data_IF_444674941648
#
_entry.id   IF_444674941648
#
_cell.length_a   1.000
_cell.length_b   1.000
_cell.length_c   1.000
_cell.angle_alpha   90.00
_cell.angle_beta   90.00
_cell.angle_gamma   90.00
#
_symmetry.space_group_name_H-M   'P 1'
#
loop_
_entity.id
_entity.type
_entity.pdbx_description
1 polymer ?
#
# COMPACT_ATOMS: atom_id res chain seq x y z
N UNK A 1 22.56 57.12 5.33
CA UNK A 1 23.67 57.80 6.12
C UNK A 1 24.77 57.01 5.25
N UNK A 2 25.85 58.10 5.69
CA UNK A 2 27.79 57.41 4.51
C UNK A 2 27.87 56.48 6.16
N UNK A 3 28.50 55.12 5.42
CA UNK A 3 29.39 54.28 6.10
C UNK A 3 30.63 54.95 6.50
N UNK A 4 31.19 55.39 5.31
CA UNK A 4 32.73 56.62 5.50
C UNK A 4 32.75 57.01 6.31
N UNK A 5 31.52 57.96 6.63
CA UNK A 5 31.55 58.74 8.03
C UNK A 5 31.25 58.05 9.21
N UNK A 6 30.65 57.26 9.06
CA UNK A 6 30.14 56.15 10.07
C UNK A 6 31.56 55.58 11.06
N UNK A 7 32.34 55.69 10.00
CA UNK A 7 33.91 55.01 10.63
C UNK A 7 34.60 55.90 11.36
N UNK A 8 33.80 57.10 11.42
CA UNK A 8 35.02 57.95 12.31
C UNK A 8 34.38 58.09 14.00
N UNK A 9 33.15 57.58 14.00
CA UNK A 9 32.70 57.48 15.74
C UNK A 9 33.07 56.13 16.11
N UNK A 10 34.34 55.70 15.71
CA UNK A 10 34.67 54.31 16.23
C UNK A 10 34.54 53.79 17.92
N UNK A 11 35.31 54.94 18.20
CA UNK A 11 35.08 55.42 20.01
C UNK A 11 33.92 55.18 20.92
N UNK A 12 33.09 55.81 20.19
CA UNK A 12 31.58 56.27 20.70
C UNK A 12 30.50 54.82 20.56
N UNK A 13 31.29 54.05 19.48
CA UNK A 13 30.15 52.99 19.24
C UNK A 13 30.45 51.75 20.25
N UNK A 14 31.05 51.44 21.01
CA UNK A 14 31.42 50.77 22.23
C UNK A 14 30.58 51.23 23.64
N UNK A 15 29.93 50.60 24.00
CA UNK A 15 29.28 50.89 24.95
C UNK A 15 29.44 50.07 26.38
N UNK A 16 29.64 49.01 26.74
CA UNK A 16 30.73 48.58 27.84
C UNK A 16 31.05 47.00 27.30
N UNK A 17 32.22 46.67 28.14
CA UNK A 17 32.72 45.12 28.44
C UNK A 17 32.37 44.38 29.28
N UNK A 18 32.31 43.10 28.57
CA UNK A 18 31.66 41.59 29.29
C UNK A 18 32.91 40.71 29.91
N UNK A 19 32.47 39.89 30.74
CA UNK A 19 33.27 38.66 30.44
C UNK A 19 34.48 38.98 31.40
N UNK A 20 34.74 40.17 32.47
CA UNK A 20 36.42 40.67 32.45
C UNK A 20 37.32 40.92 31.26
N UNK A 21 36.64 41.63 30.37
CA UNK A 21 37.38 42.36 29.43
C UNK A 21 37.31 41.32 27.86
N UNK A 22 36.60 40.59 28.41
CA UNK A 22 36.32 39.27 26.58
C UNK A 22 35.59 39.95 25.98
N UNK A 23 34.91 40.02 26.55
CA UNK A 23 33.90 40.72 25.62
C UNK A 23 33.25 42.33 25.57
N UNK A 24 32.93 42.56 24.13
CA UNK A 24 32.55 44.01 24.37
C UNK A 24 31.38 44.43 23.56
N UNK A 25 30.04 45.13 24.33
CA UNK A 25 28.52 45.21 24.04
C UNK A 25 28.70 46.38 22.71
N UNK A 26 28.74 46.38 21.75
CA UNK A 26 28.67 47.43 20.65
C UNK A 26 27.54 47.81 20.39
N UNK A 27 27.44 49.11 19.27
CA UNK A 27 25.61 49.85 18.97
C UNK A 27 26.00 50.05 17.59
N UNK A 28 26.60 49.13 16.56
CA UNK A 28 26.70 49.16 15.47
C UNK A 28 26.05 49.06 14.87
N UNK A 29 25.86 49.67 13.27
CA UNK A 29 24.48 49.70 11.99
C UNK A 29 24.75 48.23 11.68
N UNK A 30 23.43 47.67 12.14
CA UNK A 30 23.34 46.03 11.46
C UNK A 30 22.06 46.36 10.46
N UNK A 31 22.00 47.10 9.59
CA UNK A 31 20.91 47.68 8.82
C UNK A 31 21.38 46.86 7.78
N UNK A 32 22.44 45.65 7.80
CA UNK A 32 22.69 44.81 6.36
C UNK A 32 21.76 43.34 6.60
N UNK A 33 21.43 43.47 7.58
CA UNK A 33 20.34 42.39 8.09
C UNK A 33 19.19 42.65 7.40
N UNK A 34 19.07 43.76 6.99
CA UNK A 34 17.77 43.77 5.76
C UNK A 34 17.77 43.51 4.23
N UNK A 35 18.71 42.61 4.37
CA UNK A 35 19.16 42.04 3.14
C UNK A 35 17.93 40.41 3.11
N UNK A 36 18.85 39.61 4.53
CA UNK A 36 18.27 38.51 4.49
C UNK A 36 16.42 38.88 4.94
N UNK A 37 16.01 39.68 5.93
CA UNK A 37 15.00 40.03 6.03
C UNK A 37 13.87 39.89 5.28
N UNK A 38 14.23 40.67 4.20
CA UNK A 38 13.49 40.81 2.66
C UNK A 38 13.54 39.67 1.94
N UNK A 39 14.84 38.91 1.84
CA UNK A 39 14.88 37.76 1.04
C UNK A 39 13.54 36.61 1.87
N UNK A 40 12.86 36.53 2.80
CA UNK A 40 12.54 35.91 3.77
C UNK A 40 10.79 35.89 3.73
N UNK A 41 10.87 37.53 3.35
CA UNK A 41 9.50 38.15 3.70
C UNK A 41 8.72 37.80 1.66
N UNK A 42 7.45 37.98 1.85
CA UNK A 42 7.44 36.77 0.29
C UNK A 42 5.56 37.46 0.59
N UNK A 43 5.30 37.68 -0.87
CA UNK A 43 3.63 38.46 -0.87
C UNK A 43 2.64 37.34 -0.39
N UNK A 44 2.47 36.42 -0.44
CA UNK A 44 1.27 35.16 -0.04
C UNK A 44 1.80 33.66 0.49
N UNK A 45 1.08 33.27 1.37
CA UNK A 45 1.20 31.34 1.18
C UNK A 45 -0.25 30.97 0.76
N UNK A 46 0.06 30.07 0.09
CA UNK A 46 -0.72 29.34 -0.83
C UNK A 46 -1.04 27.93 -0.03
N UNK A 47 -1.92 26.95 0.37
CA UNK A 47 -2.05 25.43 1.13
C UNK A 47 -2.17 24.93 -0.19
N UNK A 48 -1.29 23.85 -0.94
CA UNK A 48 -1.29 22.74 -1.21
C UNK A 48 -0.44 21.29 -0.54
N UNK A 49 -0.08 20.15 -1.68
CA UNK A 49 0.21 19.22 -2.02
C UNK A 49 0.78 18.47 -2.72
N UNK A 50 1.55 17.51 -2.16
CA UNK A 50 2.00 16.75 -3.45
C UNK A 50 0.71 15.36 -4.46
N UNK A 51 0.92 15.60 -5.64
CA UNK A 51 -0.35 14.90 -6.18
C UNK A 51 1.25 13.31 -6.47
N UNK A 52 1.68 13.01 -5.36
CA UNK A 52 3.06 11.65 -5.66
C UNK A 52 2.21 10.44 -4.80
N UNK A 53 2.73 9.25 -5.41
CA UNK A 53 2.51 8.25 -4.68
C UNK A 53 3.51 7.73 -3.56
N UNK A 54 3.85 8.62 -2.54
CA UNK A 54 4.43 8.43 -1.40
C UNK A 54 4.07 8.18 0.08
N UNK A 55 2.51 7.85 0.27
CA UNK A 55 1.59 8.08 1.22
C UNK A 55 1.77 9.11 2.29
N UNK A 56 2.30 9.93 2.30
CA UNK A 56 2.88 10.90 3.02
C UNK A 56 1.83 12.01 3.38
N UNK A 57 0.72 12.40 1.76
CA UNK A 57 -0.62 13.12 2.10
C UNK A 57 -0.20 14.56 3.24
N UNK A 58 1.34 15.21 2.46
CA UNK A 58 1.55 15.90 3.39
C UNK A 58 1.29 17.56 3.05
N UNK A 59 0.47 18.19 4.21
CA UNK A 59 0.18 19.33 3.34
C UNK A 59 1.30 20.74 3.68
N UNK A 60 1.49 21.73 2.66
CA UNK A 60 2.54 22.79 2.94
C UNK A 60 2.04 23.95 2.46
N UNK A 61 2.75 25.13 3.20
CA UNK A 61 3.12 26.63 2.82
C UNK A 61 3.57 26.41 1.23
N UNK A 62 2.79 26.87 0.29
CA UNK A 62 3.50 27.68 -0.79
C UNK A 62 3.75 29.41 -0.90
N UNK A 63 5.25 29.39 -0.72
CA UNK A 63 5.23 30.64 -0.75
C UNK A 63 5.39 31.57 -2.23
N UNK A 64 4.83 32.31 -2.27
CA UNK A 64 5.19 33.36 -3.43
C UNK A 64 5.46 34.55 -3.31
N UNK A 65 6.62 34.96 -4.04
CA UNK A 65 7.24 36.00 -3.45
C UNK A 65 7.87 36.85 -5.00
N UNK A 66 7.46 38.14 -5.44
CA UNK A 66 7.63 39.34 -6.58
C UNK A 66 6.51 38.25 -7.65
N UNK A 67 5.55 37.38 -7.58
CA UNK A 67 4.46 37.18 -8.21
C UNK A 67 5.10 35.51 -8.64
N UNK A 68 6.31 35.26 -8.07
CA UNK A 68 6.17 33.52 -8.42
C UNK A 68 6.62 32.60 -7.32
N UNK A 69 5.99 31.42 -7.56
CA UNK A 69 6.63 30.08 -6.58
C UNK A 69 8.30 30.32 -6.41
N UNK A 70 8.43 30.53 -5.22
CA UNK A 70 10.09 30.43 -4.75
C UNK A 70 10.25 29.35 -3.59
N UNK A 71 9.48 28.71 -2.71
CA UNK A 71 9.95 27.58 -1.87
C UNK A 71 8.36 27.18 -1.20
N UNK A 72 8.73 26.21 -0.45
CA UNK A 72 7.76 26.00 0.07
C UNK A 72 8.30 25.29 2.03
N UNK A 73 7.66 25.51 2.80
CA UNK A 73 7.51 25.05 4.19
C UNK A 73 6.18 24.26 4.16
N UNK A 74 6.79 22.90 5.08
CA UNK A 74 4.82 22.37 5.72
C UNK A 74 4.24 23.07 6.47
N UNK A 75 2.64 22.67 6.28
CA UNK A 75 1.61 23.29 7.54
C UNK A 75 1.93 22.47 8.68
N UNK A 76 1.26 22.95 9.70
CA UNK A 76 1.61 22.57 11.09
C UNK A 76 0.10 22.53 11.79
N UNK A 77 -0.98 22.94 10.95
CA UNK A 77 -2.31 23.34 11.41
C UNK A 77 -3.11 21.79 11.24
N UNK A 78 -2.94 20.57 11.63
CA UNK A 78 -3.55 19.69 11.36
C UNK A 78 -4.48 19.34 12.89
N UNK A 79 -5.55 19.14 12.05
CA UNK A 79 -6.61 18.36 13.72
C UNK A 79 -5.87 17.65 14.57
N UNK A 80 -5.75 18.54 15.67
CA UNK A 80 -4.95 17.58 16.76
C UNK A 80 -5.37 16.33 17.09
N UNK A 81 -3.94 15.64 17.84
CA UNK A 81 -4.87 14.01 18.41
C UNK A 81 -5.40 14.40 19.15
N UNK A 82 -5.66 13.08 20.09
CA UNK A 82 -5.83 13.09 21.81
C UNK A 82 -4.71 13.70 22.63
N UNK A 83 -5.00 14.00 23.39
CA UNK A 83 -3.94 14.20 23.97
C UNK A 83 -2.73 13.43 24.51
N UNK A 84 -3.25 12.20 25.03
CA UNK A 84 -1.79 10.86 24.88
C UNK A 84 -1.04 10.54 23.61
N UNK A 85 -1.58 11.24 22.63
CA UNK A 85 -1.12 11.14 21.51
C UNK A 85 -0.09 12.45 20.88
N UNK A 86 1.13 12.00 19.96
CA UNK A 86 1.72 13.06 19.34
C UNK A 86 1.20 13.46 18.15
N UNK A 87 0.92 14.72 17.91
CA UNK A 87 0.31 15.67 16.58
C UNK A 87 1.11 15.34 15.13
N UNK A 88 0.64 15.36 14.37
CA UNK A 88 0.91 14.91 12.90
C UNK A 88 2.09 15.75 12.07
N UNK A 89 2.11 17.09 12.97
CA UNK A 89 2.80 18.17 12.49
C UNK A 89 3.85 18.02 12.64
N UNK A 90 5.29 18.03 11.72
CA UNK A 90 5.23 19.10 10.40
C UNK A 90 4.57 18.16 9.24
N UNK A 91 4.94 16.50 9.41
CA UNK A 91 5.02 15.40 8.13
C UNK A 91 5.83 16.30 7.08
N UNK A 92 6.14 16.54 6.24
CA UNK A 92 6.84 16.15 5.26
C UNK A 92 7.67 15.61 5.58
N UNK A 93 8.78 15.69 3.60
CA UNK A 93 9.53 15.15 3.56
C UNK A 93 11.05 15.91 2.67
N UNK A 94 12.16 15.41 2.67
CA UNK A 94 13.37 15.40 1.92
C UNK A 94 12.72 15.97 -0.05
N UNK A 95 11.90 14.98 -0.16
CA UNK A 95 11.32 14.83 -2.11
C UNK A 95 10.47 16.37 -2.25
N UNK A 96 9.77 16.38 -1.07
CA UNK A 96 8.45 17.42 -0.79
C UNK A 96 8.97 18.74 -0.84
N UNK A 97 10.11 18.99 0.24
CA UNK A 97 10.78 20.23 0.14
C UNK A 97 11.47 20.70 -1.09
N UNK A 98 11.97 20.04 -1.81
CA UNK A 98 12.27 20.27 -3.33
C UNK A 98 11.74 20.61 -4.63
N UNK A 99 9.87 20.48 -3.92
CA UNK A 99 9.01 20.36 -5.06
C UNK A 99 8.74 21.44 -6.06
N UNK A 100 9.25 22.28 -5.41
CA UNK A 100 9.09 24.21 -5.90
C UNK A 100 10.27 24.52 -7.31
N UNK A 101 11.03 23.24 -7.67
CA UNK A 101 12.36 23.43 -7.98
C UNK A 101 11.73 23.04 -9.58
N UNK A 102 10.20 22.27 -9.58
CA UNK A 102 10.32 21.84 -10.80
C UNK A 102 9.03 22.77 -11.72
N UNK A 103 8.79 23.78 -11.14
CA UNK A 103 8.00 24.48 -11.59
C UNK A 103 8.73 25.61 -12.77
N UNK A 104 10.04 26.07 -12.43
CA UNK A 104 10.58 26.87 -13.88
C UNK A 104 11.99 26.15 -14.09
N UNK A 105 11.95 25.05 -13.88
CA UNK A 105 13.74 24.36 -14.05
C UNK A 105 13.85 23.85 -15.16
N UNK A 106 14.91 23.85 -15.79
CA UNK A 106 15.03 23.10 -17.32
C UNK A 106 14.53 22.21 -18.08
N UNK A 107 13.90 21.00 -16.56
CA UNK A 107 13.19 20.00 -17.23
C UNK A 107 11.51 20.35 -17.58
N UNK A 108 10.98 21.66 -17.24
CA UNK A 108 9.76 21.75 -17.42
C UNK A 108 8.85 21.81 -18.78
N UNK A 109 8.25 20.95 -18.68
CA UNK A 109 7.06 20.78 -20.08
C UNK A 109 6.40 22.30 -20.37
N UNK A 110 7.06 22.86 -21.05
CA UNK A 110 6.17 24.60 -21.83
C UNK A 110 5.07 24.48 -22.25
N UNK A 111 5.19 23.53 -23.19
CA UNK A 111 4.17 23.40 -24.53
C UNK A 111 4.26 21.58 -24.90
N UNK A 112 2.73 21.37 -25.39
CA UNK A 112 2.37 20.71 -26.02
C UNK A 112 3.43 19.97 -26.88
N UNK A 113 4.59 18.63 -27.12
CA UNK A 113 5.07 18.39 -28.24
C UNK A 113 4.91 17.15 -28.65
N UNK A 114 5.62 16.91 -29.82
CA UNK A 114 4.90 16.25 -30.88
C UNK A 114 5.95 15.35 -31.63
N UNK A 115 6.01 13.82 -31.95
CA UNK A 115 7.40 13.71 -32.71
C UNK A 115 7.45 14.28 -34.36
N UNK A 116 8.65 15.00 -34.77
CA UNK A 116 8.65 15.52 -35.70
C UNK A 116 8.27 15.02 -36.85
N UNK A 117 8.42 13.37 -37.26
CA UNK A 117 8.22 12.84 -38.48
C UNK A 117 6.56 12.30 -38.60
N UNK A 118 6.26 12.45 -36.99
CA UNK A 118 4.54 12.15 -37.07
C UNK A 118 3.73 13.43 -37.43
N UNK A 119 4.43 14.64 -37.07
CA UNK A 119 3.78 15.97 -37.32
C UNK A 119 3.78 16.30 -38.70
N UNK A 120 4.55 15.90 -39.38
CA UNK A 120 4.89 15.72 -40.94
C UNK A 120 3.66 15.13 -41.67
N UNK A 121 3.64 14.00 -41.55
CA UNK A 121 3.18 12.82 -42.07
C UNK A 121 1.32 13.28 -41.53
N UNK A 122 1.29 13.42 -40.50
CA UNK A 122 -0.40 14.33 -39.86
C UNK A 122 -0.76 15.69 -40.75
N UNK A 123 0.36 16.60 -41.04
CA UNK A 123 -0.11 17.82 -41.63
C UNK A 123 0.36 17.47 -43.28
N UNK A 124 0.69 16.72 -43.87
CA UNK A 124 0.45 16.28 -45.34
C UNK A 124 -0.72 15.69 -45.25
N UNK A 125 -1.23 14.78 -44.48
CA UNK A 125 -2.19 13.74 -44.70
C UNK A 125 -3.62 14.94 -44.43
N UNK A 126 -3.63 15.70 -43.68
CA UNK A 126 -4.71 16.69 -42.94
C UNK A 126 -5.25 17.76 -44.24
N UNK A 127 -3.88 17.95 -44.95
CA UNK A 127 -4.52 19.05 -45.50
C UNK A 127 -5.47 18.96 -46.77
N UNK A 128 -5.37 17.39 -47.07
CA UNK A 128 -6.35 16.48 -48.19
C UNK A 128 -7.45 15.61 -47.62
N UNK A 129 -7.33 15.65 -46.38
CA UNK A 129 -8.41 14.79 -45.83
C UNK A 129 -9.03 15.49 -44.79
N UNK A 130 -9.98 14.76 -44.09
CA UNK A 130 -11.29 14.98 -43.07
C UNK A 130 -10.40 14.16 -41.59
N UNK A 131 -10.60 14.42 -40.57
CA UNK A 131 -9.15 14.00 -39.51
C UNK A 131 -8.98 12.80 -39.13
N UNK A 132 -10.03 11.76 -39.51
CA UNK A 132 -10.05 10.79 -39.14
C UNK A 132 -9.57 9.75 -40.54
N UNK A 133 -9.69 10.30 -41.85
CA UNK A 133 -9.44 9.77 -42.84
C UNK A 133 -7.89 10.06 -42.88
N UNK A 134 -7.24 11.14 -42.43
CA UNK A 134 -6.01 11.28 -42.36
C UNK A 134 -4.98 10.82 -41.70
N UNK A 135 -5.66 10.00 -40.29
CA UNK A 135 -4.75 9.11 -39.26
C UNK A 135 -5.48 8.21 -40.12
N UNK A 136 -6.03 7.06 -40.52
CA UNK A 136 -6.35 6.48 -41.24
C UNK A 136 -5.10 6.16 -42.36
N UNK A 137 -4.98 7.07 -43.32
CA UNK A 137 -3.88 7.14 -44.15
C UNK A 137 -2.66 6.84 -43.89
N UNK A 138 -2.39 7.17 -42.51
CA UNK A 138 -0.75 6.91 -42.00
C UNK A 138 -0.82 5.98 -40.99
N UNK A 139 -1.92 5.35 -40.55
CA UNK A 139 -1.54 4.52 -39.26
C UNK A 139 -1.82 2.85 -40.65
N UNK A 140 -2.48 2.26 -41.66
CA UNK A 140 -2.68 1.94 -42.54
C UNK A 140 -1.53 1.55 -43.39
N UNK A 141 -0.66 2.68 -43.09
CA UNK A 141 0.32 2.91 -44.56
C UNK A 141 1.73 1.85 -43.49
N UNK A 142 2.19 0.96 -43.89
CA UNK A 142 3.30 0.42 -42.54
C UNK A 142 4.70 1.15 -43.06
N UNK A 143 4.94 1.64 -44.03
CA UNK A 143 5.76 2.64 -44.42
C UNK A 143 6.22 4.12 -43.61
N UNK A 144 5.02 4.51 -43.45
CA UNK A 144 4.73 5.96 -42.94
C UNK A 144 4.34 5.66 -41.75
N UNK A 145 3.83 4.39 -40.58
CA UNK A 145 3.66 3.49 -39.39
C UNK A 145 5.30 3.70 -39.48
N UNK A 146 5.99 3.01 -39.57
CA UNK A 146 7.28 2.67 -39.53
C UNK A 146 8.23 4.00 -38.97
N UNK A 147 8.17 4.85 -39.94
CA UNK A 147 9.28 5.59 -39.86
C UNK A 147 8.76 7.12 -38.61
N UNK A 148 8.34 6.87 -37.91
CA UNK A 148 7.81 7.67 -36.62
C UNK A 148 7.92 6.75 -35.64
N UNK A 149 7.20 5.17 -35.30
CA UNK A 149 7.34 4.24 -34.30
C UNK A 149 8.81 4.29 -33.99
N UNK A 150 9.61 3.78 -34.78
CA UNK A 150 10.53 3.24 -34.43
C UNK A 150 11.84 4.14 -33.89
N UNK A 151 11.29 5.47 -34.05
CA UNK A 151 12.33 6.73 -33.54
C UNK A 151 11.62 7.12 -32.18
N UNK A 152 11.13 6.46 -31.69
CA UNK A 152 10.34 6.50 -29.80
C UNK A 152 11.73 6.21 -29.45
N UNK A 153 12.00 7.41 -28.54
CA UNK A 153 13.45 7.59 -27.48
C UNK A 153 14.40 7.96 -28.18
N UNK A 154 14.36 8.48 -29.49
CA UNK A 154 15.56 8.74 -30.23
C UNK A 154 15.71 10.53 -30.54
N UNK A 155 14.61 11.19 -29.98
CA UNK A 155 14.82 12.80 -29.63
C UNK A 155 13.85 13.27 -30.82
N UNK A 156 14.20 14.83 -31.66
CA UNK A 156 13.51 15.41 -32.66
C UNK A 156 11.79 16.05 -32.16
N UNK A 157 11.59 15.75 -30.76
CA UNK A 157 10.21 16.61 -30.76
C UNK A 157 10.35 17.83 -31.23
N UNK A 158 9.27 18.41 -31.52
CA UNK A 158 9.24 19.87 -32.14
C UNK A 158 7.62 20.16 -31.29
N UNK A 159 7.58 21.74 -31.07
CA UNK A 159 6.59 22.10 -30.51
C UNK A 159 5.20 22.28 -31.32
N UNK A 160 4.30 22.04 -30.91
CA UNK A 160 2.65 21.86 -31.46
C UNK A 160 1.93 23.06 -30.86
N UNK A 161 0.95 23.20 -30.71
CA UNK A 161 -0.25 24.16 -30.24
C UNK A 161 -1.58 22.50 -29.49
N UNK A 162 -2.36 23.23 -28.66
CA UNK A 162 -3.00 22.19 -28.07
C UNK A 162 -4.39 21.91 -29.13
N UNK A 163 -4.67 22.66 -30.06
CA UNK A 163 -5.74 22.60 -31.43
C UNK A 163 -5.36 21.42 -31.95
N UNK A 164 -3.86 21.58 -32.49
CA UNK A 164 -3.40 20.38 -33.32
C UNK A 164 -3.13 19.23 -32.84
N UNK A 165 -3.19 18.79 -31.45
CA UNK A 165 -2.66 17.78 -30.98
C UNK A 165 -4.21 17.26 -30.33
N UNK A 166 -4.19 17.91 -29.65
CA UNK A 166 -6.46 17.28 -29.58
C UNK A 166 -7.15 16.83 -31.19
N UNK A 167 -6.81 17.27 -32.16
CA UNK A 167 -7.63 16.76 -32.86
C UNK A 167 -6.74 15.91 -33.56
N UNK A 168 -5.24 15.66 -33.59
CA UNK A 168 -4.84 14.58 -33.69
C UNK A 168 -5.48 12.77 -32.46
N UNK A 169 -5.18 13.74 -31.15
CA UNK A 169 -5.50 12.31 -30.57
C UNK A 169 -6.94 11.81 -30.94
N UNK A 170 -8.25 13.09 -30.49
CA UNK A 170 -9.86 12.68 -31.27
C UNK A 170 -9.56 11.94 -32.55
N UNK A 171 -8.79 12.32 -33.68
CA UNK A 171 -9.13 11.40 -34.63
C UNK A 171 -8.38 10.02 -34.45
N UNK A 172 -7.21 10.01 -34.13
CA UNK A 172 -6.75 8.56 -33.62
C UNK A 172 -7.68 7.12 -33.11
N UNK A 173 -8.27 8.45 -31.43
CA UNK A 173 -9.10 7.30 -30.81
C UNK A 173 -10.17 7.26 -31.24
N UNK A 174 -11.08 8.02 -32.57
CA UNK A 174 -12.62 7.91 -33.15
C UNK A 174 -11.88 6.65 -34.12
N UNK A 175 -10.95 6.99 -35.27
CA UNK A 175 -10.37 5.70 -36.12
C UNK A 175 -10.77 4.81 -35.06
N UNK A 176 -9.43 4.03 -34.13
CA UNK A 176 -9.48 2.76 -33.20
C UNK A 176 -10.57 2.28 -33.18
N UNK A 177 -11.46 3.16 -32.12
CA UNK A 177 -12.49 3.11 -32.07
C UNK A 177 -13.48 2.13 -32.93
N UNK A 178 -13.74 2.51 -33.70
CA UNK A 178 -14.36 2.42 -35.49
C UNK A 178 -13.83 1.10 -35.90
N UNK A 179 -12.92 1.36 -36.15
CA UNK A 179 -12.13 -0.27 -36.86
C UNK A 179 -12.03 -0.96 -35.89
N UNK A 180 -11.66 -1.50 -34.73
CA UNK A 180 -11.06 -2.13 -34.29
C UNK A 180 -11.60 -2.78 -32.31
N UNK A 181 -13.01 -1.53 -31.97
CA UNK A 181 -13.34 -1.51 -30.70
C UNK A 181 -12.71 -0.78 -29.89
N UNK A 182 -13.38 -0.05 -29.19
CA UNK A 182 -13.28 1.10 -28.30
C UNK A 182 -11.96 0.32 -27.18
N UNK A 183 -12.33 -0.36 -26.61
CA UNK A 183 -11.15 -1.62 -25.80
C UNK A 183 -9.78 -1.69 -26.19
N UNK A 184 -9.48 -1.00 -27.39
CA UNK A 184 -8.13 -1.03 -28.14
C UNK A 184 -7.45 0.64 -28.08
N UNK A 185 -8.22 1.08 -26.77
CA UNK A 185 -7.79 2.39 -26.53
C UNK A 185 -7.82 2.49 -25.23
N UNK A 186 -6.74 2.45 -24.89
CA UNK A 186 -5.66 2.27 -22.90
C UNK A 186 -5.46 3.43 -22.40
N UNK A 187 -5.90 3.46 -21.07
CA UNK A 187 -5.27 4.79 -20.25
C UNK A 187 -4.76 3.95 -19.18
N UNK A 188 -3.31 4.09 -18.70
CA UNK A 188 -2.74 3.77 -17.19
C UNK A 188 -2.51 4.96 -16.56
N UNK A 189 -3.12 5.38 -15.28
CA UNK A 189 -2.72 6.58 -14.86
C UNK A 189 -3.04 5.48 -13.27
N UNK A 190 -1.73 5.43 -12.49
CA UNK A 190 -2.06 4.73 -10.89
C UNK A 190 -2.96 5.75 -9.84
N UNK A 191 -3.40 5.13 -8.95
CA UNK A 191 -3.08 5.64 -7.21
C UNK A 191 -4.30 7.03 -7.16
N UNK A 192 -5.30 6.98 -7.40
CA UNK A 192 -6.22 7.84 -7.12
C UNK A 192 -6.24 8.83 -6.31
N UNK A 193 -6.11 8.29 -4.86
CA UNK A 193 -6.13 9.13 -3.42
C UNK A 193 -4.70 10.50 -3.48
N UNK A 194 -3.85 10.12 -4.19
CA UNK A 194 -2.90 11.10 -4.85
C UNK A 194 -3.48 12.57 -4.86
N UNK A 195 -4.13 12.50 -6.16
CA UNK A 195 -4.67 13.47 -6.94
C UNK A 195 -6.43 13.10 -7.56
N UNK A 196 -7.21 12.90 -7.21
CA UNK A 196 -8.39 12.40 -7.44
C UNK A 196 -9.04 12.81 -8.66
N UNK A 197 -9.11 14.37 -8.45
CA UNK A 197 -9.73 14.69 -10.17
C UNK A 197 -8.76 14.87 -11.28
N UNK A 198 -7.42 14.61 -10.86
CA UNK A 198 -6.08 14.47 -12.21
C UNK A 198 -6.74 13.40 -12.60
N UNK A 199 -6.66 12.23 -11.60
CA UNK A 199 -7.05 10.74 -12.21
C UNK A 199 -8.47 10.42 -12.69
N UNK A 200 -9.09 10.91 -12.31
CA UNK A 200 -10.72 11.24 -12.86
C UNK A 200 -11.18 11.87 -13.94
N UNK A 201 -10.04 12.47 -14.25
CA UNK A 201 -10.05 13.47 -15.27
C UNK A 201 -9.58 12.10 -17.08
N UNK A 202 -8.99 11.22 -16.55
CA UNK A 202 -8.44 10.42 -18.01
C UNK A 202 -9.26 9.42 -18.23
N UNK A 203 -9.42 8.66 -16.74
CA UNK A 203 -10.46 7.49 -16.54
C UNK A 203 -12.07 7.86 -16.91
N UNK A 204 -12.04 8.80 -16.52
CA UNK A 204 -13.84 9.41 -16.96
C UNK A 204 -13.67 9.25 -18.38
N UNK A 205 -12.97 10.08 -18.94
CA UNK A 205 -12.90 10.22 -20.69
C UNK A 205 -13.05 8.94 -21.09
N UNK A 206 -11.85 7.66 -21.00
CA UNK A 206 -12.00 6.25 -21.70
C UNK A 206 -13.27 5.43 -21.01
N UNK A 207 -13.98 5.66 -19.69
CA UNK A 207 -14.97 5.05 -19.27
C UNK A 207 -16.21 5.11 -20.56
N UNK A 208 -16.57 6.64 -20.42
CA UNK A 208 -17.23 7.17 -21.15
C UNK A 208 -16.73 6.55 -22.85
N UNK A 209 -16.02 6.81 -23.99
CA UNK A 209 -15.87 6.02 -24.99
C UNK A 209 -15.91 4.46 -25.17
N UNK A 210 -15.64 4.17 -23.64
CA UNK A 210 -15.60 2.03 -23.47
C UNK A 210 -14.31 2.05 -23.69
N UNK A 211 -13.17 2.82 -23.47
CA UNK A 211 -11.87 2.48 -23.76
C UNK A 211 -11.61 1.48 -22.20
N UNK A 212 -9.77 1.16 -22.15
CA UNK A 212 -9.90 0.69 -21.10
C UNK A 212 -8.43 1.09 -20.03
N UNK A 213 -9.70 1.29 -18.58
CA UNK A 213 -9.01 1.77 -17.41
C UNK A 213 -7.59 0.69 -16.98
N UNK A 214 -6.59 0.74 -16.98
CA UNK A 214 -6.14 -0.34 -16.46
C UNK A 214 -5.45 -0.47 -15.02
N UNK A 215 -5.35 -1.39 -14.42
CA UNK A 215 -4.93 -1.42 -12.67
C UNK A 215 -3.60 -1.16 -12.25
N UNK A 216 -3.54 -0.93 -11.08
CA UNK A 216 -2.22 -0.30 -10.51
C UNK A 216 -1.89 -0.89 -9.26
N UNK A 217 -2.67 -1.39 -8.51
CA UNK A 217 -2.13 -2.16 -7.21
C UNK A 217 -1.72 -3.29 -7.58
N UNK A 218 -2.21 -4.20 -7.43
CA UNK A 218 -1.36 -5.47 -8.49
C UNK A 218 0.05 -5.27 -9.07
N UNK A 219 -0.55 -4.39 -10.45
CA UNK A 219 1.05 -4.17 -10.85
C UNK A 219 1.99 -3.65 -10.46
N UNK A 220 1.56 -3.14 -9.74
CA UNK A 220 2.84 -2.32 -8.87
C UNK A 220 3.49 -3.36 -7.86
N UNK A 221 2.78 -4.34 -7.29
CA UNK A 221 2.98 -5.37 -6.47
C UNK A 221 3.24 -4.81 -5.16
N UNK A 222 2.09 -3.82 -5.07
CA UNK A 222 1.77 -3.30 -3.62
C UNK A 222 0.54 -3.90 -2.98
N UNK A 223 -0.34 -4.83 -3.85
CA UNK A 223 -1.38 -5.21 -3.42
C UNK A 223 -0.46 -6.85 -2.65
N UNK A 224 -0.94 -7.13 -1.43
CA UNK A 224 -0.21 -7.82 -1.03
C UNK A 224 -1.84 -9.12 -0.99
N UNK A 225 -1.11 -10.01 -2.15
CA UNK A 225 -2.41 -10.97 -1.63
C UNK A 225 -2.99 -12.20 -1.09
N UNK A 226 -2.23 -12.08 0.20
CA UNK A 226 -2.80 -12.57 1.28
C UNK A 226 -3.72 -12.04 1.93
N UNK A 227 -4.27 -10.33 2.10
CA UNK A 227 -5.22 -9.76 2.25
C UNK A 227 -6.34 -10.10 2.08
N UNK A 228 -6.28 -10.20 0.97
CA UNK A 228 -7.53 -10.54 -0.29
C UNK A 228 -8.34 -12.41 0.62
N UNK A 229 -6.84 -13.46 0.64
CA UNK A 229 -7.46 -14.63 0.82
C UNK A 229 -7.27 -14.40 2.22
N UNK A 230 -6.83 -13.73 3.22
CA UNK A 230 -7.37 -13.73 4.70
C UNK A 230 -8.16 -13.36 4.99
N UNK A 231 -8.51 -12.16 4.32
CA UNK A 231 -9.84 -11.14 4.64
C UNK A 231 -10.76 -10.88 3.97
N UNK A 232 -10.62 -11.21 3.17
CA UNK A 232 -11.48 -10.87 1.94
C UNK A 232 -11.36 -9.57 1.56
N UNK A 233 -10.40 -8.38 1.68
CA UNK A 233 -10.32 -7.28 1.96
C UNK A 233 -8.59 -6.63 1.06
N UNK A 234 -9.24 -6.08 0.25
CA UNK A 234 -7.83 -5.46 -1.04
C UNK A 234 -6.93 -5.05 0.11
N UNK A 235 -6.54 -4.05 1.05
CA UNK A 235 -5.88 -3.69 1.82
C UNK A 235 -6.71 -2.64 2.90
N UNK A 236 -6.80 -2.68 4.28
CA UNK A 236 -6.96 -2.02 5.23
C UNK A 236 -6.01 -2.26 6.29
N UNK A 237 -5.32 -0.76 6.71
CA UNK A 237 -4.20 -1.13 8.32
C UNK A 237 -4.77 0.10 9.19
N UNK A 238 -3.70 0.51 10.13
CA UNK A 238 -3.98 1.27 11.78
C UNK A 238 -3.28 1.89 10.68
N UNK A 239 -3.51 3.52 10.97
CA UNK A 239 -2.68 4.77 10.79
C UNK A 239 -1.76 4.89 11.56
N UNK A 240 -1.15 5.69 11.20
CA UNK A 240 0.46 5.81 12.14
C UNK A 240 0.41 6.44 13.36
N UNK A 241 -0.75 7.14 13.76
CA UNK A 241 -1.01 7.43 15.19
C UNK A 241 -0.96 6.29 16.02
N UNK A 242 -1.62 5.15 15.58
CA UNK A 242 -1.70 3.53 16.08
C UNK A 242 -0.59 3.15 16.21
N UNK A 243 0.43 3.42 15.81
CA UNK A 243 1.90 2.74 16.24
C UNK A 243 2.05 3.20 17.50
N UNK A 244 1.52 4.46 18.11
CA UNK A 244 1.70 5.07 19.62
C UNK A 244 1.49 3.80 20.71
N UNK A 245 0.08 3.16 20.18
CA UNK A 245 -0.60 2.82 20.99
C UNK A 245 0.11 1.14 21.50
N UNK A 246 1.03 0.66 20.37
CA UNK A 246 1.97 -0.98 20.48
C UNK A 246 2.68 -0.69 21.39
N UNK A 247 3.05 -1.46 22.48
CA UNK A 247 3.94 -2.42 23.21
C UNK A 247 5.02 -2.73 22.80
N UNK A 248 4.84 -3.34 21.24
CA UNK A 248 5.88 -3.90 20.63
C UNK A 248 5.70 -3.71 19.23
N UNK A 249 6.77 -3.17 18.58
CA UNK A 249 6.39 -2.76 17.03
C UNK A 249 7.68 -3.51 16.60
N UNK A 250 7.22 -3.93 15.33
CA UNK A 250 8.46 -5.30 14.43
C UNK A 250 8.35 -4.53 13.47
N UNK A 251 9.57 -3.72 12.55
CA UNK A 251 9.52 -3.36 11.76
C UNK A 251 9.94 -4.53 10.21
N UNK A 252 9.06 -4.68 9.77
CA UNK A 252 9.89 -5.98 8.81
C UNK A 252 9.62 -6.14 7.87
N UNK A 253 10.60 -5.89 7.05
CA UNK A 253 11.37 -5.41 5.48
C UNK A 253 10.39 -3.92 5.32
N UNK A 254 10.22 -2.84 6.19
CA UNK A 254 9.64 -1.72 5.62
C UNK A 254 10.59 -0.48 6.58
N UNK A 255 11.88 0.18 5.54
CA UNK A 255 12.08 1.39 5.82
C UNK A 255 11.69 2.41 6.16
N UNK A 256 11.22 2.38 7.18
CA UNK A 256 9.84 3.56 7.85
C UNK A 256 10.58 4.85 7.94
N UNK A 257 12.15 5.55 8.62
CA UNK A 257 12.69 6.57 8.00
C UNK A 257 12.68 7.27 7.22
N UNK A 258 12.76 5.93 6.01
CA UNK A 258 13.20 6.86 4.66
C UNK A 258 11.94 6.87 3.66
N UNK A 259 11.01 6.29 3.88
CA UNK A 259 9.80 5.85 2.85
C UNK A 259 8.36 6.07 3.75
N UNK A 260 8.60 6.00 4.98
CA UNK A 260 7.49 6.66 6.01
C UNK A 260 7.95 8.05 6.44
N UNK A 261 9.07 8.54 5.94
CA UNK A 261 9.54 9.66 6.47
C UNK A 261 8.79 10.70 7.27
N UNK A 262 7.48 10.92 6.80
CA UNK A 262 6.20 11.62 7.93
C UNK A 262 5.91 11.31 8.80
N UNK A 263 5.82 10.37 8.82
CA UNK A 263 5.06 9.38 10.24
C UNK A 263 6.04 8.58 10.71
N UNK A 264 7.42 8.71 10.58
CA UNK A 264 8.52 7.78 11.74
C UNK A 264 8.38 8.63 12.65
N UNK A 265 7.92 9.56 13.12
CA UNK A 265 8.44 10.43 14.59
C UNK A 265 7.15 9.29 15.48
N UNK A 266 6.06 8.63 15.40
CA UNK A 266 5.28 7.86 15.90
C UNK A 266 6.16 6.51 16.53
N UNK A 267 6.84 5.65 14.94
CA UNK A 267 7.87 4.38 15.88
C UNK A 267 9.07 5.27 16.68
N UNK A 268 9.72 6.14 16.60
CA UNK A 268 10.38 6.41 17.53
C UNK A 268 10.23 7.60 18.69
N UNK A 269 9.05 7.98 18.94
CA UNK A 269 8.49 8.56 20.19
C UNK A 269 7.60 7.42 20.40
N UNK A 270 6.84 6.24 20.35
CA UNK A 270 6.80 5.18 20.91
C UNK A 270 7.36 4.41 21.63
N UNK A 271 8.62 4.61 21.39
CA UNK A 271 9.87 3.97 21.99
C UNK A 271 10.06 4.79 23.55
N UNK A 272 9.38 6.11 23.61
CA UNK A 272 9.74 7.05 24.81
C UNK A 272 8.75 6.30 25.67
N UNK A 273 7.57 6.03 25.07
CA UNK A 273 6.62 5.47 25.85
C UNK A 273 6.69 3.64 26.41
N UNK A 274 7.76 3.01 26.16
CA UNK A 274 8.59 2.21 26.47
C UNK A 274 7.92 0.85 25.26
N UNK A 275 7.70 1.16 24.60
CA UNK A 275 7.21 0.34 23.21
C UNK A 275 8.34 -0.27 22.93
N UNK A 276 8.99 -1.59 22.53
CA UNK A 276 10.43 -2.23 22.37
C UNK A 276 10.23 -2.40 20.56
N UNK A 277 11.05 -2.40 20.03
CA UNK A 277 11.27 -1.94 18.35
C UNK A 277 12.31 -2.85 18.03
N UNK A 278 11.55 -3.92 16.89
CA UNK A 278 12.19 -4.62 16.50
C UNK A 278 12.69 -4.50 14.90
N UNK A 279 13.73 -4.47 14.44
CA UNK A 279 13.85 -4.20 12.89
C UNK A 279 14.48 -5.75 12.20
N UNK A 280 13.74 -5.98 11.16
CA UNK A 280 14.30 -7.61 10.40
C UNK A 280 14.53 -7.06 9.00
N UNK A 281 15.46 -7.12 8.71
CA UNK A 281 16.24 -6.50 7.16
C UNK A 281 17.49 -6.73 7.19
N UNK A 282 17.89 -7.27 5.73
CA UNK A 282 18.91 -8.40 5.59
C UNK A 282 20.27 -7.53 5.49
N UNK A 283 19.75 -6.19 5.38
CA UNK A 283 21.01 -4.95 5.13
C UNK A 283 20.37 -4.52 6.47
N UNK A 284 21.76 -3.07 7.12
CA UNK A 284 21.86 -2.10 8.17
C UNK A 284 20.92 -0.83 7.41
N UNK A 285 19.83 -1.08 7.22
CA UNK A 285 18.52 -0.02 6.84
C UNK A 285 18.64 1.11 7.78
N UNK A 286 18.00 2.03 7.44
CA UNK A 286 17.79 2.99 8.07
C UNK A 286 16.91 3.15 9.18
N UNK A 287 15.94 2.04 8.93
CA UNK A 287 15.62 2.05 10.05
C UNK A 287 16.19 0.71 11.31
N UNK A 288 16.88 0.14 11.00
CA UNK A 288 17.78 -0.59 11.56
C UNK A 288 18.42 0.35 12.67
N UNK A 289 18.87 1.70 12.81
CA UNK A 289 19.47 2.55 13.68
C UNK A 289 18.31 2.78 14.70
N UNK A 290 17.04 2.76 14.14
CA UNK A 290 15.90 2.85 15.85
C UNK A 290 15.62 2.01 16.29
N UNK A 291 15.87 0.44 15.74
CA UNK A 291 15.70 -0.92 16.79
C UNK A 291 16.04 -0.85 17.80
N UNK A 292 15.53 -1.67 18.97
CA UNK A 292 16.50 -2.25 19.36
C UNK A 292 16.93 -3.11 19.41
N UNK A 293 16.51 -3.70 18.46
CA UNK A 293 17.59 -5.39 18.30
C UNK A 293 17.44 -5.23 16.49
N UNK A 294 18.39 -5.76 15.86
CA UNK A 294 18.05 -6.06 14.23
C UNK A 294 18.59 -7.17 14.01
N UNK A 295 17.74 -8.13 12.92
CA UNK A 295 17.75 -9.09 12.85
C UNK A 295 17.91 -9.30 11.22
N UNK A 296 18.78 -10.18 10.72
CA UNK A 296 19.63 -9.58 9.36
C UNK A 296 19.14 -11.46 8.29
N UNK A 297 17.67 -11.65 8.08
CA UNK A 297 17.64 -13.33 7.45
C UNK A 297 18.24 -12.83 6.45
N UNK A 298 18.74 -13.86 5.17
CA UNK A 298 18.94 -13.75 4.12
C UNK A 298 17.22 -13.47 3.45
N UNK A 299 17.46 -11.85 2.05
CA UNK A 299 16.44 -11.81 1.50
C UNK A 299 15.71 -12.95 1.63
N UNK A 300 14.38 -12.48 0.97
CA UNK A 300 13.30 -13.59 0.65
C UNK A 300 12.80 -14.79 1.61
N UNK A 301 13.72 -15.05 2.59
CA UNK A 301 13.56 -15.99 3.83
C UNK A 301 12.76 -15.95 4.39
N UNK A 302 12.63 -14.88 4.66
CA UNK A 302 11.32 -14.00 5.85
C UNK A 302 9.94 -15.13 5.85
N UNK A 303 10.06 -15.54 5.12
CA UNK A 303 8.43 -16.59 5.52
C UNK A 303 9.09 -17.79 6.40
N UNK A 304 10.42 -18.31 6.82
CA UNK A 304 10.86 -19.50 6.88
C UNK A 304 10.80 -18.75 8.53
N UNK A 305 11.31 -17.76 9.03
CA UNK A 305 11.35 -17.13 10.24
C UNK A 305 10.17 -16.84 10.97
N UNK A 306 8.79 -16.59 10.21
CA UNK A 306 7.74 -15.90 10.46
C UNK A 306 6.99 -17.23 10.79
N UNK A 307 7.72 -18.65 10.09
CA UNK A 307 6.42 -20.18 10.82
C UNK A 307 7.57 -20.60 12.04
N UNK A 308 8.70 -20.08 12.53
CA UNK A 308 9.44 -20.42 13.58
C UNK A 308 8.87 -19.77 14.72
N UNK A 309 8.81 -18.41 14.16
CA UNK A 309 7.82 -17.50 15.37
C UNK A 309 6.46 -18.14 15.44
N UNK A 310 5.67 -18.59 14.83
CA UNK A 310 4.53 -18.79 14.67
C UNK A 310 4.63 -20.43 15.53
N UNK A 311 5.83 -21.11 15.22
CA UNK A 311 5.68 -22.72 16.07
C UNK A 311 5.90 -22.07 17.41
N UNK A 312 6.90 -21.41 17.73
CA UNK A 312 6.91 -21.29 19.30
C UNK A 312 5.86 -20.51 19.50
N UNK A 313 4.86 -19.74 19.36
CA UNK A 313 3.64 -18.95 19.94
C UNK A 313 3.02 -20.06 20.10
N UNK A 314 2.19 -20.83 18.69
CA UNK A 314 1.47 -22.60 19.21
C UNK A 314 1.79 -22.76 19.77
N UNK A 315 3.21 -23.70 20.44
CA UNK A 315 3.53 -24.67 21.39
C UNK A 315 2.90 -23.70 22.77
N UNK A 316 4.10 -22.53 23.06
CA UNK A 316 4.07 -21.77 24.08
C UNK A 316 3.01 -21.71 24.94
N UNK A 317 2.13 -20.85 23.72
CA UNK A 317 0.88 -19.88 24.45
C UNK A 317 -0.24 -20.65 23.91
N UNK A 318 -0.51 -22.07 22.77
CA UNK A 318 -1.46 -22.23 22.54
C UNK A 318 -1.74 -23.80 22.91
N UNK A 319 -0.63 -24.59 23.42
CA UNK A 319 -0.22 -25.79 24.05
C UNK A 319 0.16 -25.94 25.18
N UNK A 320 1.30 -25.46 25.62
CA UNK A 320 1.67 -25.47 27.10
C UNK A 320 1.20 -24.26 28.48
N UNK A 321 0.95 -23.80 28.14
CA UNK A 321 0.10 -22.56 28.70
C UNK A 321 -1.13 -22.26 28.57
N UNK A 322 -1.76 -22.44 27.45
CA UNK A 322 -3.09 -21.96 26.91
C UNK A 322 -3.72 -20.60 27.02
N UNK A 323 -2.92 -19.41 26.51
CA UNK A 323 -3.45 -18.61 26.92
C UNK A 323 -5.10 -17.99 26.67
N UNK A 324 -5.71 -18.12 27.81
CA UNK A 324 -7.13 -17.59 27.09
C UNK A 324 -7.57 -16.58 26.13
N UNK A 325 -7.49 -15.32 26.31
CA UNK A 325 -7.11 -14.22 25.21
C UNK A 325 -7.11 -14.54 23.76
N UNK A 326 -5.97 -15.80 23.61
CA UNK A 326 -5.10 -16.26 22.61
C UNK A 326 -6.42 -17.05 22.14
N UNK A 327 -6.82 -18.03 22.87
CA UNK A 327 -7.35 -19.59 22.44
C UNK A 327 -9.00 -18.56 22.19
N UNK A 328 -9.64 -17.62 22.94
CA UNK A 328 -10.92 -17.19 22.71
C UNK A 328 -11.26 -16.53 21.29
N UNK A 329 -9.81 -15.88 20.80
CA UNK A 329 -9.84 -14.69 19.67
C UNK A 329 -9.31 -15.99 18.33
N UNK A 330 -8.78 -16.66 18.70
CA UNK A 330 -8.64 -17.88 17.22
C UNK A 330 -10.02 -18.52 17.39
N UNK A 331 -10.55 -18.71 18.97
CA UNK A 331 -12.07 -20.07 18.04
C UNK A 331 -13.33 -18.84 17.90
N UNK A 332 -13.37 -17.72 17.53
CA UNK A 332 -14.72 -16.85 17.08
C UNK A 332 -13.66 -16.07 15.53
N UNK A 333 -12.27 -15.65 15.67
CA UNK A 333 -12.04 -14.45 14.46
C UNK A 333 -11.61 -15.12 13.45
N UNK A 334 -11.17 -16.47 13.85
CA UNK A 334 -10.64 -17.61 12.43
C UNK A 334 -11.53 -18.25 12.08
N UNK A 335 -11.36 -19.17 11.10
CA UNK A 335 -11.43 -20.19 10.43
C UNK A 335 -10.71 -21.84 11.47
N UNK A 336 -9.59 -21.36 12.07
CA UNK A 336 -9.68 -22.82 12.79
C UNK A 336 -10.66 -23.67 13.49
N UNK A 337 -11.73 -23.40 13.77
CA UNK A 337 -12.54 -24.38 14.47
C UNK A 337 -13.19 -24.87 13.00
N UNK A 338 -13.53 -24.34 11.58
CA UNK A 338 -12.97 -25.29 10.58
C UNK A 338 -13.03 -26.04 10.04
N UNK A 339 -14.41 -27.20 9.78
CA UNK A 339 -13.39 -28.78 9.76
C UNK A 339 -12.89 -28.76 8.17
N UNK A 340 -12.42 -29.89 7.93
CA UNK A 340 -11.33 -29.63 6.18
C UNK A 340 -12.02 -30.89 6.07
N UNK A 341 -12.34 -31.54 4.75
CA UNK A 341 -12.15 -32.81 4.65
C UNK A 341 -11.23 -33.18 4.33
N UNK A 342 -10.89 -34.51 4.37
CA UNK A 342 -9.45 -35.37 3.85
C UNK A 342 -10.40 -36.26 2.96
N UNK A 343 -9.16 -36.77 1.88
CA UNK A 343 -9.57 -37.31 0.42
C UNK A 343 -8.17 -38.29 0.41
N UNK A 344 -8.46 -39.61 0.16
CA UNK A 344 -7.25 -40.03 -0.46
C UNK A 344 -6.92 -40.08 -1.98
N UNK A 345 -5.91 -38.94 -2.23
CA UNK A 345 -5.19 -38.57 -3.86
C UNK A 345 -3.69 -39.52 -3.16
N UNK A 346 -3.40 -39.88 -4.81
CA UNK A 346 -2.28 -40.64 -5.09
C UNK A 346 -1.62 -41.35 -3.61
N UNK A 347 -2.28 -42.29 -3.32
CA UNK A 347 -2.38 -43.28 -2.28
C UNK A 347 -2.16 -42.39 -0.69
N UNK A 348 -2.26 -41.47 -0.35
CA UNK A 348 -2.21 -40.38 0.49
C UNK A 348 -3.27 -39.81 1.19
N UNK A 349 -3.79 -39.69 1.85
CA UNK A 349 -4.67 -38.78 2.55
C UNK A 349 -4.16 -37.23 3.12
N UNK A 350 -5.13 -36.54 2.07
CA UNK A 350 -4.89 -35.24 1.40
C UNK A 350 -5.54 -34.09 2.50
N UNK A 351 -5.31 -32.48 2.82
CA UNK A 351 -6.82 -32.57 3.09
C UNK A 351 -7.19 -31.32 1.41
N UNK A 352 -8.41 -31.12 1.32
CA UNK A 352 -9.16 -31.09 0.05
C UNK A 352 -10.14 -29.72 0.53
N UNK A 353 -11.01 -29.74 0.44
CA UNK A 353 -11.61 -28.56 1.04
C UNK A 353 -12.65 -28.08 2.44
N UNK A 354 -12.85 -27.27 2.60
CA UNK A 354 -13.47 -26.90 3.82
C UNK A 354 -15.17 -27.98 3.84
N UNK A 355 -15.24 -28.34 5.06
CA UNK A 355 -17.01 -29.08 4.88
C UNK A 355 -17.96 -27.93 4.97
N UNK A 356 -19.20 -28.37 4.09
CA UNK A 356 -20.38 -27.39 3.90
C UNK A 356 -21.47 -27.98 4.35
N UNK A 357 -22.72 -27.17 4.64
CA UNK A 357 -23.66 -27.56 5.33
C UNK A 357 -24.32 -28.32 4.07
N UNK A 358 -23.92 -28.45 3.07
CA UNK A 358 -24.58 -28.98 1.78
C UNK A 358 -24.29 -30.36 1.28
N UNK A 359 -23.00 -30.77 2.66
CA UNK A 359 -22.68 -32.25 2.36
C UNK A 359 -23.20 -33.10 3.22
N UNK A 360 -23.97 -32.61 4.35
CA UNK A 360 -24.70 -33.42 5.17
C UNK A 360 -26.10 -33.79 5.16
N UNK A 361 -27.11 -34.93 5.26
CA UNK A 361 -28.18 -35.07 4.94
C UNK A 361 -28.91 -33.88 5.56
N UNK A 362 -30.02 -32.85 4.71
CA UNK A 362 -31.16 -32.20 5.04
C UNK A 362 -30.24 -30.85 4.73
N UNK A 363 -28.62 -31.01 4.48
CA UNK A 363 -27.92 -29.69 4.42
C UNK A 363 -27.75 -29.29 5.85
N UNK A 364 -27.83 -29.84 6.99
CA UNK A 364 -27.97 -28.94 7.85
C UNK A 364 -29.40 -28.11 8.75
N UNK A 365 -30.17 -28.25 7.84
CA UNK A 365 -31.51 -27.28 8.03
C UNK A 365 -31.37 -25.67 7.64
N UNK A 366 -29.95 -25.60 6.54
CA UNK A 366 -29.66 -24.70 5.47
C UNK A 366 -30.17 -24.32 4.31
N UNK A 367 -32.10 -23.72 3.84
CA UNK A 367 -32.00 -23.70 2.60
C UNK A 367 -31.65 -22.92 1.72
N UNK A 368 -30.42 -22.05 2.18
CA UNK A 368 -29.94 -20.93 1.50
C UNK A 368 -28.93 -21.10 1.24
N UNK A 369 -28.25 -21.58 0.01
CA UNK A 369 -26.71 -21.41 0.66
C UNK A 369 -26.24 -22.50 0.94
N UNK A 370 -26.17 -23.56 1.39
CA UNK A 370 -26.06 -24.54 2.19
C UNK A 370 -24.65 -24.71 1.01
N UNK A 371 -24.38 -24.60 0.57
CA UNK A 371 -22.55 -25.01 -0.45
C UNK A 371 -21.43 -24.01 -0.36
N UNK A 372 -21.97 -22.73 0.49
CA UNK A 372 -21.53 -21.74 1.46
C UNK A 372 -21.35 -21.84 2.72
N UNK A 373 -21.54 -22.84 3.78
CA UNK A 373 -21.65 -22.54 4.76
C UNK A 373 -20.79 -23.59 5.64
N UNK A 374 -19.43 -22.89 6.29
CA UNK A 374 -18.52 -23.81 6.59
C UNK A 374 -19.40 -24.53 7.67
N UNK A 375 -18.22 -25.49 8.02
CA UNK A 375 -19.59 -26.36 9.29
C UNK A 375 -18.12 -26.31 10.55
N UNK A 376 -18.55 -26.61 12.02
CA UNK A 376 -17.40 -26.59 13.24
C UNK A 376 -18.04 -27.66 13.97
N UNK A 377 -16.95 -28.31 14.84
CA UNK A 377 -17.43 -28.89 15.99
C UNK A 377 -17.97 -28.11 16.73
N UNK A 378 -18.67 -28.22 17.94
CA UNK A 378 -19.51 -27.71 18.98
C UNK A 378 -19.28 -28.44 20.26
N UNK A 379 -18.52 -28.21 21.12
CA UNK A 379 -18.36 -28.79 22.33
C UNK A 379 -20.18 -29.02 23.40
N UNK A 380 -20.48 -27.79 23.37
CA UNK A 380 -21.39 -27.38 24.14
C UNK A 380 -22.53 -28.63 23.05
N UNK A 381 -22.98 -29.02 22.06
CA UNK A 381 -24.61 -29.88 21.31
C UNK A 381 -23.56 -31.14 21.27
N UNK A 382 -22.16 -31.52 21.68
CA UNK A 382 -21.62 -32.56 21.32
C UNK A 382 -21.44 -33.14 19.80
N UNK A 383 -21.88 -32.25 19.09
CA UNK A 383 -21.99 -32.41 17.32
C UNK A 383 -21.36 -31.69 16.13
N UNK A 384 -21.40 -31.44 15.00
CA UNK A 384 -21.30 -30.63 14.23
C UNK A 384 -22.00 -29.87 13.70
N UNK A 385 -22.04 -28.07 14.04
CA UNK A 385 -22.96 -27.30 13.86
C UNK A 385 -22.77 -26.46 12.37
N UNK A 386 -23.75 -25.40 12.23
CA UNK A 386 -23.63 -24.57 10.82
C UNK A 386 -23.28 -23.36 11.69
N UNK A 387 -21.72 -22.76 12.17
CA UNK A 387 -22.13 -21.31 12.96
C UNK A 387 -22.92 -19.77 11.36
N UNK A 388 -22.84 -18.80 12.12
CA UNK A 388 -22.99 -17.79 12.10
C UNK A 388 -21.84 -17.25 11.41
N UNK A 389 -22.13 -16.37 10.15
CA UNK A 389 -21.16 -15.57 9.50
C UNK A 389 -20.12 -16.06 8.21
N UNK A 390 -20.61 -17.31 8.02
CA UNK A 390 -19.97 -17.72 6.69
C UNK A 390 -20.61 -17.06 5.32
N UNK A 391 -20.20 -17.35 4.56
CA UNK A 391 -20.18 -16.15 3.14
C UNK A 391 -21.88 -16.41 2.84
N UNK A 392 -22.52 -17.54 2.75
CA UNK A 392 -23.55 -18.20 2.43
C UNK A 392 -24.89 -17.14 3.47
N UNK A 393 -24.19 -16.86 4.74
CA UNK A 393 -25.40 -16.06 5.28
C UNK A 393 -25.43 -14.62 4.64
N UNK A 394 -24.41 -14.30 3.59
CA UNK A 394 -24.76 -12.52 3.30
C UNK A 394 -25.64 -12.55 2.27
N UNK A 395 -26.31 -13.05 1.75
CA UNK A 395 -26.56 -13.11 0.14
C UNK A 395 -28.03 -14.05 0.52
N UNK A 396 -29.05 -13.98 -0.45
CA UNK A 396 -30.39 -14.40 -0.35
C UNK A 396 -30.88 -14.71 1.01
N UNK A 397 -30.80 -14.13 1.95
CA UNK A 397 -30.94 -14.37 3.28
C UNK A 397 -30.39 -12.75 4.54
N UNK A 398 -31.02 -13.23 5.83
CA UNK A 398 -30.30 -11.29 6.70
C UNK A 398 -30.50 -11.84 7.81
N UNK A 399 -29.84 -11.48 8.86
CA UNK A 399 -29.24 -11.42 10.27
C UNK A 399 -28.31 -12.46 10.84
N UNK A 400 -27.81 -13.10 9.98
CA UNK A 400 -26.67 -14.40 10.78
C UNK A 400 -25.89 -14.32 9.75
N UNK A 401 -25.40 -13.08 8.78
CA UNK A 401 -23.83 -12.60 8.25
C UNK A 401 -23.60 -11.70 9.68
N UNK A 402 -22.56 -12.21 10.74
CA UNK A 402 -22.03 -11.69 11.69
C UNK A 402 -21.37 -12.80 12.31
N UNK A 403 -20.55 -12.45 13.20
CA UNK A 403 -19.61 -13.32 13.83
C UNK A 403 -20.37 -13.11 15.78
N UNK A 404 -21.18 -13.43 15.67
CA UNK A 404 -21.66 -13.98 17.22
C UNK A 404 -21.18 -15.16 17.45
N UNK A 405 -20.88 -15.83 18.28
CA UNK A 405 -20.93 -17.42 18.28
C UNK A 405 -22.17 -17.87 19.11
N UNK A 406 -22.99 -18.06 17.85
CA UNK A 406 -24.18 -18.70 17.60
C UNK A 406 -24.08 -19.63 16.15
N UNK A 407 -25.22 -20.79 16.51
CA UNK A 407 -25.32 -21.46 15.04
C UNK A 407 -26.31 -20.87 14.53
N UNK A 408 -26.42 -21.47 13.38
CA UNK A 408 -27.58 -20.89 12.67
C UNK A 408 -29.12 -20.82 12.95
N UNK A 409 -29.26 -21.65 13.63
CA UNK A 409 -30.58 -21.95 14.64
C UNK A 409 -30.90 -20.84 15.59
N UNK A 410 -29.51 -20.43 16.35
CA UNK A 410 -29.73 -19.14 17.16
C UNK A 410 -29.10 -19.51 18.70
N UNK A 411 -28.62 -20.96 18.98
CA UNK A 411 -28.13 -21.39 19.44
C UNK A 411 -26.48 -20.89 20.36
N UNK A 412 -26.23 -20.81 21.43
CA UNK A 412 -24.69 -20.72 22.17
C UNK A 412 -24.00 -21.25 21.62
N UNK A 413 -22.64 -21.37 21.09
CA UNK A 413 -21.69 -22.17 20.58
C UNK A 413 -20.30 -21.69 21.51
N UNK A 414 -19.92 -22.95 21.62
CA UNK A 414 -18.02 -23.33 22.26
C UNK A 414 -17.71 -24.10 21.01
N UNK A 415 -17.33 -23.41 20.00
CA UNK A 415 -16.55 -24.15 18.51
C UNK A 415 -15.36 -24.84 19.08
N UNK A 416 -14.76 -25.78 18.89
CA UNK A 416 -13.94 -26.91 19.10
C UNK A 416 -12.68 -26.19 18.51
N UNK A 417 -11.70 -25.65 18.61
CA UNK A 417 -10.19 -25.14 17.64
C UNK A 417 -9.16 -26.50 17.57
N UNK A 418 -9.84 -27.69 18.22
CA UNK A 418 -8.73 -28.62 17.98
C UNK A 418 -9.51 -30.16 18.17
N UNK A 419 -9.43 -31.29 17.50
CA UNK A 419 -10.27 -32.79 17.67
C UNK A 419 -9.44 -33.52 18.56
N UNK A 420 -8.45 -32.82 18.92
CA UNK A 420 -7.83 -33.63 19.91
C UNK A 420 -8.27 -34.63 20.85
N UNK A 421 -9.10 -34.18 21.65
CA UNK A 421 -9.65 -34.89 22.67
C UNK A 421 -11.31 -35.19 22.41
N UNK A 422 -11.71 -34.76 21.06
CA UNK A 422 -13.38 -35.43 20.94
C UNK A 422 -13.02 -36.32 19.31
N UNK A 423 -11.61 -36.89 19.05
CA UNK A 423 -11.25 -37.28 17.89
C UNK A 423 -11.95 -38.85 17.74
N UNK A 424 -12.53 -39.17 16.59
CA UNK A 424 -12.54 -40.85 16.73
C UNK A 424 -10.95 -41.81 16.28
N UNK A 425 -10.31 -41.21 15.69
CA UNK A 425 -9.34 -41.91 15.25
C UNK A 425 -7.97 -40.62 15.10
N UNK A 426 -6.45 -40.92 14.73
CA UNK A 426 -5.74 -40.20 14.27
C UNK A 426 -5.50 -41.01 13.06
N UNK A 427 -4.83 -40.08 11.78
CA UNK A 427 -4.43 -40.58 10.68
C UNK A 427 -3.37 -40.05 9.87
N UNK A 428 -2.59 -40.30 9.36
CA UNK A 428 -1.51 -39.72 8.73
C UNK A 428 -1.95 -38.90 7.69
N UNK A 429 -1.86 -37.71 7.17
CA UNK A 429 -1.97 -36.77 6.22
C UNK A 429 -1.26 -36.38 5.89
N UNK A 430 -0.75 -36.11 4.73
CA UNK A 430 0.53 -35.64 3.42
C UNK A 430 0.46 -34.00 3.86
N UNK A 431 1.18 -32.87 4.02
CA UNK A 431 1.75 -31.96 3.92
C UNK A 431 2.46 -31.65 2.86
N UNK A 432 2.52 -30.86 1.39
CA UNK A 432 3.53 -30.41 0.85
C UNK A 432 4.80 -29.50 1.34
N UNK A 433 5.69 -29.33 1.26
CA UNK A 433 6.87 -29.09 1.48
C UNK A 433 8.33 -28.88 0.65
N UNK A 434 8.58 -27.18 0.63
CA UNK A 434 9.36 -26.72 -0.77
C UNK A 434 10.91 -25.97 0.25
N UNK A 435 10.94 -26.04 1.64
CA UNK A 435 12.01 -25.93 1.95
C UNK A 435 13.04 -26.59 1.74
N UNK A 436 12.76 -27.87 1.13
CA UNK A 436 14.51 -28.60 0.77
C UNK A 436 14.69 -28.82 -0.58
N UNK A 437 14.34 -27.68 -1.70
CA UNK A 437 15.08 -27.69 -2.84
C UNK A 437 16.41 -26.65 -2.69
N UNK A 438 16.99 -27.41 -3.67
CA UNK A 438 18.61 -26.77 -4.09
C UNK A 438 18.17 -25.39 -5.04
N UNK A 439 19.12 -24.66 -4.30
CA UNK A 439 19.40 -23.75 -5.00
C UNK A 439 20.61 -22.83 -4.62
N UNK A 440 21.52 -22.40 -5.98
CA UNK A 440 22.58 -22.14 -6.19
C UNK A 440 22.91 -20.87 -4.56
N UNK A 441 21.80 -19.56 -4.37
CA UNK A 441 22.45 -19.01 -3.64
C UNK A 441 21.39 -18.86 -2.38
N UNK A 442 20.61 -20.13 -1.94
CA UNK A 442 19.72 -19.94 -0.91
C UNK A 442 19.77 -21.59 0.11
N UNK A 443 19.88 -21.74 0.74
CA UNK A 443 19.91 -22.52 2.14
C UNK A 443 18.77 -23.63 1.82
N UNK A 444 18.96 -24.87 1.99
CA UNK A 444 17.38 -25.23 2.09
C UNK A 444 17.78 -26.50 3.24
N UNK A 445 17.04 -27.51 3.41
CA UNK A 445 16.96 -28.25 4.09
C UNK A 445 16.75 -29.52 3.52
N UNK A 446 17.14 -30.91 4.80
CA UNK A 446 17.31 -32.11 4.08
C UNK A 446 15.52 -33.07 4.30
N UNK A 447 14.90 -32.22 4.06
CA UNK A 447 13.22 -32.84 4.55
C UNK A 447 13.08 -33.55 3.35
N UNK A 448 11.64 -34.34 3.13
CA UNK A 448 11.34 -34.80 2.50
C UNK A 448 10.17 -34.04 1.59
N UNK A 449 9.98 -34.22 0.15
CA UNK A 449 9.20 -33.14 -0.27
C UNK A 449 7.61 -32.95 -0.03
N UNK A 450 7.83 -34.23 0.74
CA UNK A 450 6.05 -34.60 1.81
C UNK A 450 6.30 -35.14 3.01
N UNK A 451 5.89 -34.21 3.76
CA UNK A 451 5.84 -34.55 5.15
C UNK A 451 4.38 -34.90 5.59
N UNK A 452 4.70 -36.62 6.39
CA UNK A 452 3.32 -36.84 6.81
C UNK A 452 3.22 -36.50 8.33
N UNK A 453 2.34 -36.02 8.95
CA UNK A 453 1.73 -35.24 9.79
C UNK A 453 0.28 -36.40 10.27
N UNK A 454 0.47 -36.78 12.07
CA UNK A 454 -0.88 -37.56 12.30
C UNK A 454 -2.11 -36.28 13.08
N UNK A 455 -3.07 -36.53 12.42
CA UNK A 455 -4.01 -35.72 12.84
C UNK A 455 -5.22 -36.32 13.38
N UNK A 456 -5.94 -35.82 14.50
CA UNK A 456 -6.79 -36.28 15.32
C UNK A 456 -7.72 -36.12 14.04
N UNK A 457 -8.92 -37.03 13.98
CA UNK A 457 -10.27 -37.01 13.18
C UNK A 457 -11.39 -37.36 13.76
N UNK A 458 -12.14 -36.32 13.02
CA UNK A 458 -13.94 -38.11 12.91
C UNK A 458 -14.20 -38.04 12.11
N UNK A 459 -14.93 -39.09 11.93
CA UNK A 459 -16.04 -39.79 10.66
C UNK A 459 -17.10 -39.69 11.31
N UNK A 460 -17.31 -38.39 9.67
CA UNK A 460 -19.09 -37.88 9.62
C UNK A 460 -19.32 -38.58 8.34
N UNK A 461 -21.15 -38.98 8.78
CA UNK A 461 -21.89 -39.51 7.80
C UNK A 461 -22.19 -38.40 6.72
N UNK A 462 -22.14 -38.54 5.76
CA UNK A 462 -22.43 -37.31 4.64
C UNK A 462 -23.46 -37.66 3.85
N UNK A 463 -24.31 -36.93 2.31
CA UNK A 463 -24.81 -37.93 2.20
C UNK A 463 -24.78 -38.54 0.85
N UNK A 464 -23.37 -38.81 0.48
CA UNK A 464 -22.93 -39.45 -0.62
C UNK A 464 -22.25 -40.90 0.10
N UNK A 465 -22.52 -40.71 1.25
CA UNK A 465 -21.99 -42.01 2.02
C UNK A 465 -20.61 -41.68 2.69
#
# INVERSE_FOLDING_TARGET
MSHILNRLTYFKNRVSEFSDGHGVVTKEDRTWEDAYRKRWQHDKIVRSTHGANCTGSCSWKIYVKGGIVTWETQQTDYPRTRPDLPNHEPRGCSRGASYSWYLYSGNRLKHPLIRSRLLKAWREARAIREPVAAWGSIVEDPTKRASYVKLRGHGGFVRADWAEVNEIIAAANAYTAKKHGPDRIIGFSPIPAMSMVSYAAGSRYLSLLGGTCMSFYDWYCDLPPASPMTWGEQTDVPESADWYNSGFIMLWGSNVPQTRTPDAHFFTEARYKGAKAVVISPDYSEASKFGDIWLSPKQGTDAALAMAFGHVILKEFYLDRQVEYFQEYARQYTDMPMLVRLVKKDGRLQPDRLLRASDFDGSLNEDNNPEWKTIAFDKNAGRVVCPRGSIGFRWGEKGKWNLEEKSANGDDTDLSISLIDNRDDAVDVAFPYFGNRQHDYFHGTDHPDVLERRVPVKRLQLKDG
#
